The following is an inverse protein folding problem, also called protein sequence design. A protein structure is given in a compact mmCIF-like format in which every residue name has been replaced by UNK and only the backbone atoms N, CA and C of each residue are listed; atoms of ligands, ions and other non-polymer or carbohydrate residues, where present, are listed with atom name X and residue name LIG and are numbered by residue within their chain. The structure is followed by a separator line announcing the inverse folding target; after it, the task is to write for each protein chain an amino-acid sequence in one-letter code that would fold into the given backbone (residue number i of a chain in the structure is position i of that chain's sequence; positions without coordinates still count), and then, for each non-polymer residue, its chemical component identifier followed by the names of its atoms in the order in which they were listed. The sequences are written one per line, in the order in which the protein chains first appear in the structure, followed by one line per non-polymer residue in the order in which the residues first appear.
data_IF_453365531133
#
_entry.id   IF_453365531133
#
_cell.length_a   1.000
_cell.length_b   1.000
_cell.length_c   1.000
_cell.angle_alpha   90.00
_cell.angle_beta   90.00
_cell.angle_gamma   90.00
#
_symmetry.space_group_name_H-M   'P 1'
#
loop_
_entity.id
_entity.type
_entity.pdbx_description
1 polymer ?
#
# COMPACT_ATOMS: atom_id res chain seq x y z
N UNK A 1 31.06 -25.69 -38.62
CA UNK A 1 30.88 -26.23 -37.13
C UNK A 1 30.18 -25.18 -35.93
N UNK A 2 30.24 -23.81 -36.19
CA UNK A 2 29.64 -23.00 -34.86
C UNK A 2 28.04 -23.11 -35.62
N UNK A 3 27.77 -22.68 -36.51
CA UNK A 3 26.28 -22.92 -36.50
C UNK A 3 25.24 -23.71 -36.26
N UNK A 4 26.17 -25.63 -35.88
CA UNK A 4 25.20 -26.31 -35.37
C UNK A 4 25.54 -26.22 -33.96
N UNK A 5 26.38 -25.84 -33.19
CA UNK A 5 26.87 -25.86 -31.76
C UNK A 5 25.52 -25.03 -31.54
N UNK A 6 25.79 -23.43 -32.13
CA UNK A 6 24.25 -22.29 -31.94
C UNK A 6 22.98 -23.11 -31.79
N UNK A 7 22.30 -23.64 -32.93
CA UNK A 7 21.63 -24.50 -33.10
C UNK A 7 21.46 -25.56 -31.77
N UNK A 8 21.77 -26.41 -31.57
CA UNK A 8 21.65 -27.14 -30.45
C UNK A 8 21.66 -26.49 -29.16
N UNK A 9 22.68 -25.22 -28.86
CA UNK A 9 22.47 -24.76 -27.71
C UNK A 9 20.90 -23.73 -27.68
N UNK A 10 20.26 -23.29 -28.70
CA UNK A 10 18.85 -22.55 -28.80
C UNK A 10 17.93 -23.79 -28.58
N UNK A 11 18.02 -25.61 -29.13
CA UNK A 11 17.24 -26.32 -28.79
C UNK A 11 17.28 -26.73 -27.36
N UNK A 12 18.38 -26.71 -26.77
CA UNK A 12 18.63 -26.58 -25.36
C UNK A 12 18.08 -26.21 -24.22
N UNK A 13 17.84 -24.69 -24.84
CA UNK A 13 17.10 -23.69 -23.89
C UNK A 13 16.01 -23.91 -24.33
N UNK A 14 15.29 -23.73 -25.07
CA UNK A 14 13.74 -23.81 -25.75
C UNK A 14 13.61 -25.29 -24.83
N UNK A 15 13.70 -26.51 -25.02
CA UNK A 15 13.50 -27.75 -24.42
C UNK A 15 14.07 -27.47 -22.67
N UNK A 16 14.28 -26.83 -21.58
CA UNK A 16 14.70 -26.35 -20.34
C UNK A 16 12.97 -26.09 -19.76
N UNK A 17 12.28 -25.41 -20.33
CA UNK A 17 10.91 -25.35 -19.47
C UNK A 17 9.98 -26.70 -19.21
N UNK A 18 10.17 -27.35 -20.14
CA UNK A 18 9.51 -28.16 -20.08
C UNK A 18 9.24 -29.50 -19.01
N UNK A 19 10.74 -29.11 -18.35
CA UNK A 19 10.73 -29.89 -17.29
C UNK A 19 10.71 -29.36 -16.01
N UNK A 20 10.15 -28.38 -15.81
CA UNK A 20 9.63 -27.57 -14.75
C UNK A 20 8.20 -28.13 -14.33
N UNK A 21 8.25 -28.80 -13.54
CA UNK A 21 7.32 -29.01 -12.32
C UNK A 21 6.34 -27.61 -11.33
N UNK A 22 5.43 -27.39 -11.59
CA UNK A 22 4.95 -26.10 -10.74
C UNK A 22 4.34 -26.82 -10.20
N UNK A 23 5.00 -27.64 -8.54
CA UNK A 23 4.78 -27.79 -7.83
C UNK A 23 3.62 -26.68 -6.85
N UNK A 24 2.78 -26.64 -6.93
CA UNK A 24 1.42 -26.11 -5.95
C UNK A 24 2.12 -26.14 -4.68
N UNK A 25 2.42 -24.67 -4.07
CA UNK A 25 2.65 -25.06 -1.91
C UNK A 25 1.90 -26.10 -1.48
N UNK A 26 1.95 -26.52 -0.55
CA UNK A 26 1.35 -27.08 0.33
C UNK A 26 0.60 -26.34 0.99
N UNK A 27 -0.49 -26.59 1.63
CA UNK A 27 -1.33 -25.20 2.14
C UNK A 27 -0.65 -25.73 3.68
N UNK A 28 -0.35 -24.20 4.26
CA UNK A 28 0.34 -23.96 5.39
C UNK A 28 -0.73 -24.48 6.66
N UNK A 29 -1.71 -24.77 6.36
CA UNK A 29 -2.75 -25.06 7.74
C UNK A 29 -3.85 -26.52 7.19
N UNK A 30 -4.30 -27.40 8.05
CA UNK A 30 -5.29 -28.25 7.60
C UNK A 30 -6.46 -27.41 7.58
N UNK A 31 -6.75 -26.27 7.95
CA UNK A 31 -8.36 -25.71 8.16
C UNK A 31 -7.56 -23.99 6.87
N UNK A 32 -8.23 -24.40 5.46
CA UNK A 32 -8.25 -23.56 4.77
C UNK A 32 -9.00 -22.26 5.44
N UNK A 33 -9.80 -22.32 5.88
CA UNK A 33 -11.11 -21.43 6.04
C UNK A 33 -10.42 -20.27 7.26
N UNK A 34 -9.75 -20.81 8.31
CA UNK A 34 -9.22 -20.23 9.09
C UNK A 34 -7.74 -19.62 8.62
N UNK A 35 -7.08 -19.99 8.00
CA UNK A 35 -5.94 -19.64 6.96
C UNK A 35 -6.00 -18.23 6.20
N UNK A 36 -7.47 -18.41 5.34
CA UNK A 36 -7.48 -17.72 4.98
C UNK A 36 -8.44 -16.45 6.07
N UNK A 37 -8.88 -16.32 6.96
CA UNK A 37 -9.23 -15.49 7.35
C UNK A 37 -7.62 -14.94 8.17
N UNK A 38 -6.61 -15.90 9.39
CA UNK A 38 -5.56 -15.18 9.17
C UNK A 38 -4.84 -14.28 7.90
N UNK A 39 -4.81 -14.63 6.66
CA UNK A 39 -4.24 -13.96 5.88
C UNK A 39 -5.01 -12.38 5.83
N UNK A 40 -5.93 -12.65 5.64
CA UNK A 40 -7.09 -11.52 5.68
C UNK A 40 -6.68 -10.68 6.67
N UNK A 41 -6.99 -11.27 8.16
CA UNK A 41 -6.25 -9.94 8.92
C UNK A 41 -4.74 -9.70 8.99
N UNK A 42 -3.64 -10.23 8.59
CA UNK A 42 -2.45 -10.53 8.51
C UNK A 42 -2.43 -9.00 6.93
N UNK A 43 -3.21 -9.16 6.40
CA UNK A 43 -2.99 -8.01 4.83
C UNK A 43 -3.46 -6.70 5.46
N UNK A 44 -3.83 -6.25 6.30
CA UNK A 44 -4.12 -5.12 7.48
C UNK A 44 -3.15 -5.15 8.36
N UNK A 45 -2.03 -5.19 8.61
CA UNK A 45 -1.05 -5.38 9.49
C UNK A 45 -0.04 -4.85 8.79
N UNK A 46 1.17 -3.99 8.76
CA UNK A 46 2.38 -4.05 8.56
C UNK A 46 3.22 -4.49 9.26
N UNK A 47 4.30 -4.95 8.19
CA UNK A 47 5.76 -5.51 9.12
C UNK A 47 6.46 -3.71 9.52
N UNK A 48 6.44 -4.14 10.77
CA UNK A 48 7.24 -3.32 11.78
C UNK A 48 8.82 -2.83 10.81
N UNK A 49 9.27 -4.02 10.33
CA UNK A 49 10.83 -4.27 10.21
C UNK A 49 11.04 -4.33 8.64
N UNK A 50 10.11 -4.20 7.66
CA UNK A 50 10.35 -4.42 6.50
C UNK A 50 9.57 -2.61 5.71
N UNK A 51 10.40 -2.69 4.43
CA UNK A 51 9.96 -1.66 3.78
C UNK A 51 8.80 -1.54 2.85
N UNK A 52 7.60 -1.34 3.76
CA UNK A 52 6.25 -0.70 3.11
C UNK A 52 5.58 -2.04 2.73
N UNK A 53 5.63 -3.36 3.34
CA UNK A 53 4.98 -4.47 3.61
C UNK A 53 4.22 -4.83 4.45
N UNK A 54 3.13 -5.44 3.91
CA UNK A 54 1.97 -6.57 5.19
C UNK A 54 2.85 -7.39 5.66
N UNK A 55 2.29 -8.06 7.46
CA UNK A 55 3.13 -8.96 7.62
C UNK A 55 2.15 -10.50 6.78
N UNK A 56 1.22 -10.17 5.79
CA UNK A 56 0.47 -11.12 4.67
C UNK A 56 2.08 -11.37 4.05
N UNK A 57 2.24 -10.44 3.52
CA UNK A 57 3.48 -10.41 1.81
C UNK A 57 4.98 -10.85 2.88
N UNK A 58 5.26 -10.28 4.28
CA UNK A 58 6.73 -10.13 4.07
C UNK A 58 6.99 -11.80 5.12
N UNK A 59 8.32 -12.14 4.98
CA UNK A 59 9.26 -13.36 5.16
C UNK A 59 10.07 -12.91 6.20
N UNK A 60 10.37 -11.63 6.49
CA UNK A 60 10.46 -11.49 8.28
C UNK A 60 10.18 -12.37 9.29
N UNK A 61 10.98 -12.82 10.20
CA UNK A 61 10.94 -13.80 11.82
C UNK A 61 9.55 -12.70 12.15
N UNK A 62 9.65 -11.36 12.07
CA UNK A 62 8.44 -10.67 12.95
C UNK A 62 6.86 -11.00 12.15
N UNK A 63 7.30 -11.25 11.04
CA UNK A 63 5.65 -11.24 10.17
C UNK A 63 5.49 -12.77 10.46
N UNK A 64 6.13 -13.41 10.39
CA UNK A 64 5.83 -14.78 10.80
C UNK A 64 5.06 -14.96 12.78
N UNK A 65 6.36 -14.84 13.43
CA UNK A 65 5.59 -14.77 14.69
C UNK A 65 3.98 -13.76 15.13
N UNK A 66 4.16 -12.81 14.29
CA UNK A 66 2.75 -11.72 14.18
C UNK A 66 1.71 -12.24 13.61
N UNK A 67 1.99 -13.39 12.23
CA UNK A 67 0.49 -14.44 11.48
C UNK A 67 0.56 -15.38 12.58
N UNK A 68 1.49 -15.92 13.21
CA UNK A 68 1.40 -17.06 14.43
C UNK A 68 0.49 -16.41 15.72
N UNK A 69 0.61 -15.07 15.89
CA UNK A 69 -0.16 -14.82 17.10
C UNK A 69 -1.34 -14.63 16.66
N UNK A 70 -2.22 -14.41 15.04
CA UNK A 70 -3.37 -13.98 14.68
C UNK A 70 -3.86 -15.49 14.51
N UNK A 71 -3.14 -16.41 14.15
CA UNK A 71 -3.62 -18.05 14.24
C UNK A 71 -4.21 -18.12 15.16
N UNK A 72 -3.53 -18.37 16.60
CA UNK A 72 -3.84 -18.62 17.81
C UNK A 72 -4.70 -17.76 18.87
N UNK A 73 -5.14 -16.21 18.14
CA UNK A 73 -6.36 -15.45 18.48
C UNK A 73 -7.39 -15.61 17.88
N UNK A 74 -7.28 -16.57 16.74
CA UNK A 74 -8.86 -16.84 15.86
C UNK A 74 -9.16 -18.40 16.33
N UNK A 75 -8.26 -18.64 16.47
CA UNK A 75 -8.64 -20.30 17.54
C UNK A 75 -8.58 -20.62 18.36
N UNK A 76 -8.64 -19.20 19.44
CA UNK A 76 -9.41 -19.18 20.63
C UNK A 76 -10.96 -18.00 20.45
N UNK A 77 -10.91 -17.83 18.77
CA UNK A 77 -12.02 -17.34 19.05
C UNK A 77 -12.81 -15.85 19.08
N UNK A 78 -11.08 -15.24 18.91
CA UNK A 78 -11.46 -13.85 19.05
C UNK A 78 -11.82 -13.13 17.29
N UNK A 79 -12.46 -12.13 17.67
CA UNK A 79 -13.20 -11.39 16.70
C UNK A 79 -12.13 -10.72 16.26
N UNK A 80 -12.13 -10.28 14.92
CA UNK A 80 -11.26 -9.55 13.90
C UNK A 80 -10.64 -8.49 14.38
N UNK A 81 -11.63 -7.50 15.00
CA UNK A 81 -11.47 -6.40 16.02
C UNK A 81 -10.83 -6.22 16.98
N UNK A 82 -11.20 -7.66 17.61
CA UNK A 82 -10.21 -7.62 19.30
C UNK A 82 -8.94 -7.70 18.49
N UNK A 83 -8.57 -8.64 17.70
CA UNK A 83 -7.18 -8.48 17.36
C UNK A 83 -6.32 -7.76 16.65
N UNK A 84 -7.08 -6.73 16.11
CA UNK A 84 -6.78 -5.43 15.98
C UNK A 84 -6.77 -4.45 16.85
N UNK A 85 -7.25 -4.63 17.72
CA UNK A 85 -6.82 -3.90 18.91
C UNK A 85 -5.87 -4.05 19.87
N UNK A 86 -5.49 -5.51 20.14
CA UNK A 86 -4.31 -6.34 20.58
C UNK A 86 -3.09 -5.80 20.13
N UNK A 87 -2.92 -5.90 18.41
CA UNK A 87 -1.78 -5.39 18.28
C UNK A 87 -1.86 -4.10 18.00
N UNK A 88 -2.79 -3.47 18.38
CA UNK A 88 -2.42 -1.21 17.90
C UNK A 88 -2.61 -1.43 19.64
N UNK A 89 -2.52 -2.22 20.90
CA UNK A 89 -2.34 -1.75 21.97
C UNK A 89 -1.29 -1.77 21.88
N UNK A 90 -0.04 -3.35 21.99
CA UNK A 90 0.60 -3.51 21.95
C UNK A 90 2.02 -2.84 20.85
N UNK A 91 1.67 -2.53 19.49
CA UNK A 91 2.54 -1.48 18.57
C UNK A 91 2.37 -0.40 18.50
N UNK A 92 1.43 0.08 18.56
CA UNK A 92 0.49 1.36 18.57
C UNK A 92 -0.26 1.46 16.94
N UNK A 93 -0.32 2.49 17.02
CA UNK A 93 -1.19 2.64 15.46
C UNK A 93 -0.62 2.18 13.98
N UNK A 94 0.88 2.32 14.18
CA UNK A 94 1.97 2.25 13.10
C UNK A 94 1.90 0.88 12.97
N UNK A 95 1.48 -0.50 13.50
CA UNK A 95 1.27 -1.52 12.87
C UNK A 95 0.21 -1.38 12.21
N UNK A 96 -1.07 -0.94 12.24
CA UNK A 96 -1.91 -0.56 10.72
C UNK A 96 -1.04 -0.44 9.69
N UNK A 97 -1.61 -1.21 8.54
CA UNK A 97 -1.20 -0.66 7.38
C UNK A 97 -1.64 0.76 6.89
N UNK A 98 -3.04 0.64 7.28
CA UNK A 98 -3.81 1.80 6.87
C UNK A 98 -3.71 2.40 8.30
N UNK A 99 -3.44 4.08 8.49
CA UNK A 99 -3.45 4.67 9.58
C UNK A 99 -4.98 4.45 9.85
N UNK A 100 -5.83 5.17 11.06
CA UNK A 100 -6.87 5.32 11.01
C UNK A 100 -7.00 6.54 11.09
N UNK A 101 -8.35 7.23 10.85
CA UNK A 101 -8.75 8.75 10.59
C UNK A 101 -9.18 8.88 12.22
N UNK A 102 -8.24 10.05 12.88
CA UNK A 102 -8.15 10.38 14.08
C UNK A 102 -8.17 11.70 14.48
N UNK A 103 -8.56 12.15 15.73
CA UNK A 103 -7.76 13.57 15.60
C UNK A 103 -6.74 14.41 15.14
N UNK A 104 -5.67 12.75 15.54
CA UNK A 104 -4.39 12.99 15.45
C UNK A 104 -3.99 13.36 14.14
N UNK A 105 -4.41 12.43 13.39
CA UNK A 105 -4.05 12.30 11.94
C UNK A 105 -5.21 12.72 10.49
N UNK A 106 -6.05 13.49 11.50
CA UNK A 106 -6.88 14.43 10.08
C UNK A 106 -6.43 15.68 9.66
N UNK A 107 -5.10 16.64 10.32
CA UNK A 107 -4.32 17.20 8.90
C UNK A 107 -4.03 16.52 8.08
N UNK A 108 -3.01 14.95 8.57
CA UNK A 108 -2.50 14.43 7.12
C UNK A 108 -4.17 14.14 5.86
N UNK A 109 -4.91 13.50 6.36
CA UNK A 109 -6.26 13.20 5.61
C UNK A 109 -6.67 14.17 5.20
N UNK A 110 -7.10 15.53 5.38
CA UNK A 110 -7.79 16.90 4.85
C UNK A 110 -6.91 17.45 4.69
N UNK A 111 -5.36 17.87 4.88
CA UNK A 111 -4.68 19.00 4.70
C UNK A 111 -4.78 19.07 3.20
N UNK A 112 -4.37 18.61 2.11
CA UNK A 112 -4.72 18.94 0.62
C UNK A 112 -5.78 19.30 0.16
N UNK A 113 -6.87 18.71 1.11
CA UNK A 113 -7.82 19.55 0.40
C UNK A 113 -8.29 20.98 0.71
N UNK A 114 -7.84 21.29 2.30
CA UNK A 114 -7.59 22.44 2.65
C UNK A 114 -6.75 23.53 2.43
N UNK A 115 -5.87 22.88 1.43
CA UNK A 115 -4.65 23.62 0.34
C UNK A 115 -5.27 24.12 -0.44
N UNK A 116 -5.77 23.01 -1.46
CA UNK A 116 -6.69 23.36 -2.36
C UNK A 116 -7.68 24.18 -2.64
N UNK A 117 -8.14 24.34 -1.61
CA UNK A 117 -9.67 25.16 -1.00
C UNK A 117 -8.94 26.59 -0.95
N UNK A 118 -8.24 26.65 0.04
CA UNK A 118 -7.84 27.85 0.21
C UNK A 118 -6.76 28.48 -0.80
N UNK A 119 -6.10 27.57 -1.60
CA UNK A 119 -5.61 28.25 -2.97
C UNK A 119 -6.58 28.66 -3.93
N UNK A 120 -7.61 28.04 -4.17
CA UNK A 120 -8.85 28.39 -5.07
C UNK A 120 -9.31 29.42 -4.46
N UNK A 121 -9.43 30.02 -2.98
CA UNK A 121 -10.09 31.26 -2.61
C UNK A 121 -9.45 32.34 -2.92
N UNK A 122 -8.27 32.17 -2.67
CA UNK A 122 -7.05 33.43 -2.68
C UNK A 122 -7.32 33.88 -4.75
N UNK A 123 -6.96 32.74 -5.30
CA UNK A 123 -7.13 33.06 -6.27
C UNK A 123 -8.27 33.94 -7.10
N UNK A 124 -9.87 33.12 -6.53
CA UNK A 124 -10.72 34.17 -6.66
C UNK A 124 -10.85 35.62 -6.76
N UNK A 125 -10.20 35.67 -4.89
CA UNK A 125 -10.62 37.25 -4.44
C UNK A 125 -9.35 37.83 -5.43
N UNK A 126 -8.51 37.79 -5.58
CA UNK A 126 -7.17 38.18 -7.05
C UNK A 126 -7.91 38.54 -7.75
N UNK A 127 -8.53 37.63 -8.91
CA UNK A 127 -9.50 37.67 -9.75
C UNK A 127 -10.47 38.66 -9.65
N UNK A 128 -10.93 39.03 -8.77
CA UNK A 128 -12.10 39.65 -8.87
C UNK A 128 -11.54 40.68 -8.07
N UNK A 129 -10.52 41.08 -7.58
CA UNK A 129 -9.79 42.94 -7.36
C UNK A 129 -9.65 42.89 -8.85
N UNK A 130 -9.14 42.16 -9.25
CA UNK A 130 -8.61 42.69 -10.63
C UNK A 130 -9.26 43.13 -11.82
N UNK A 131 -10.89 42.20 -11.50
CA UNK A 131 -11.92 42.99 -12.25
C UNK A 131 -12.77 43.86 -12.35
N UNK A 132 -11.93 44.75 -10.95
CA UNK A 132 -12.40 46.18 -10.29
C UNK A 132 -11.62 47.30 -11.09
N UNK A 133 -9.95 46.97 -11.66
CA UNK A 133 -9.22 48.08 -11.83
C UNK A 133 -9.98 48.75 -13.12
N UNK A 134 -10.01 49.80 -13.17
CA UNK A 134 -10.81 50.61 -14.05
C UNK A 134 -9.51 50.68 -15.42
N UNK A 135 -10.62 50.62 -16.84
CA UNK A 135 -9.69 50.14 -18.27
C UNK A 135 -8.18 51.24 -17.98
N UNK A 136 -8.16 52.47 -17.59
CA UNK A 136 -7.62 53.03 -17.50
C UNK A 136 -5.87 53.23 -17.28
N UNK A 137 -5.91 51.90 -16.39
CA UNK A 137 -5.12 51.67 -16.38
C UNK A 137 -3.80 50.60 -17.39
N UNK A 138 -4.88 50.00 -18.30
CA UNK A 138 -4.02 49.28 -19.30
C UNK A 138 -3.94 49.99 -20.39
N UNK A 139 -2.44 50.85 -20.22
CA UNK A 139 -2.02 51.68 -21.86
C UNK A 139 -2.10 50.40 -22.54
N UNK A 140 -2.51 50.51 -23.98
CA UNK A 140 -2.12 49.29 -24.85
C UNK A 140 -0.63 49.40 -25.81
N UNK A 141 0.76 48.78 -25.78
CA UNK A 141 1.94 48.70 -26.21
C UNK A 141 1.37 49.41 -27.59
N UNK A 142 2.38 50.06 -27.69
CA UNK A 142 2.42 51.10 -29.13
C UNK A 142 3.14 50.76 -30.24
N UNK A 143 2.60 50.01 -31.61
CA UNK A 143 3.66 49.45 -31.98
C UNK A 143 4.44 50.14 -32.78
N UNK A 144 6.08 49.89 -32.91
CA UNK A 144 7.16 50.61 -33.20
C UNK A 144 6.57 50.70 -34.72
#
# INVERSE_FOLDING_TARGET
MPELLSRWMLALLLALPLAADAKEAAPASDDPVLEARVMRISAELRCLVCQNQTIADSHADLAQDLRQQVREMLQKGQSDAQIIDYMTQRYGDFVLYRPPVKSTTALLWYGPALLVLGGLGVLAVVLRRRSKLPDDQFEPDQPE
#
